data_IF_427862071993
#
_entry.id   IF_427862071993
#
_cell.length_a   1.000
_cell.length_b   1.000
_cell.length_c   1.000
_cell.angle_alpha   90.00
_cell.angle_beta   90.00
_cell.angle_gamma   90.00
#
_symmetry.space_group_name_H-M   'P 1'
#
loop_
_entity.id
_entity.type
_entity.pdbx_description
1 polymer ?
#
# COMPACT_ATOMS: atom_id res chain seq x y z
N UNK A 1 -8.38 -1.28 -1.60
CA UNK A 1 -6.92 -2.13 -1.79
C UNK A 1 -6.44 -1.66 -3.35
N UNK A 2 -7.38 -1.93 -4.26
CA UNK A 2 -6.84 -2.26 -5.95
C UNK A 2 -6.46 -1.54 -6.18
N UNK A 3 -6.48 0.25 -6.37
CA UNK A 3 -5.35 1.11 -6.85
C UNK A 3 -4.34 1.20 -6.01
N UNK A 4 -4.00 0.71 -5.24
CA UNK A 4 -2.80 0.88 -4.46
C UNK A 4 -1.49 -0.48 -4.89
N UNK A 5 -2.30 -1.46 -5.34
CA UNK A 5 -1.75 -2.40 -5.85
C UNK A 5 -1.03 -1.90 -7.72
N UNK A 6 -2.25 -1.37 -8.21
CA UNK A 6 -1.79 -1.29 -9.56
C UNK A 6 -0.38 -0.03 -9.68
N UNK A 7 -0.70 0.80 -8.27
CA UNK A 7 0.67 2.00 -8.32
C UNK A 7 1.73 0.99 -8.34
N UNK A 8 1.80 0.45 -6.84
CA UNK A 8 2.78 -0.65 -6.49
C UNK A 8 3.90 -1.36 -7.97
N UNK A 9 2.96 -1.74 -8.93
CA UNK A 9 3.57 -2.48 -9.98
C UNK A 9 4.55 -1.60 -10.59
N UNK A 10 4.38 -0.13 -10.40
CA UNK A 10 4.76 0.68 -11.00
C UNK A 10 6.51 1.27 -10.45
N UNK A 11 5.63 1.65 -9.24
CA UNK A 11 6.79 2.08 -7.89
C UNK A 11 7.31 0.70 -7.39
N UNK A 12 7.34 -0.61 -7.73
CA UNK A 12 8.37 -1.32 -7.46
C UNK A 12 9.15 -1.55 -8.20
N UNK A 13 9.25 -1.11 -9.38
CA UNK A 13 10.25 -0.85 -10.56
C UNK A 13 11.47 0.04 -10.01
N UNK A 14 11.43 1.24 -9.24
CA UNK A 14 12.57 1.99 -8.77
C UNK A 14 12.62 1.78 -7.41
N UNK A 15 11.57 1.46 -6.62
CA UNK A 15 11.59 1.71 -4.95
C UNK A 15 11.38 0.24 -4.79
N UNK A 16 11.50 -0.18 -2.96
CA UNK A 16 11.22 -1.29 -2.75
C UNK A 16 10.74 -1.17 -1.51
N UNK A 17 9.33 -1.59 -1.08
CA UNK A 17 8.55 -1.61 -0.04
C UNK A 17 9.03 -2.42 1.30
N UNK A 18 9.58 -1.49 2.16
CA UNK A 18 10.48 -1.31 3.24
C UNK A 18 8.68 -1.81 4.51
N UNK A 19 8.35 -0.88 4.66
CA UNK A 19 6.90 -1.61 5.52
C UNK A 19 5.44 -1.21 4.75
N UNK A 20 4.89 -2.23 5.39
CA UNK A 20 3.58 -1.92 5.05
C UNK A 20 2.77 -2.09 6.26
N UNK A 21 1.31 -1.27 6.01
CA UNK A 21 0.40 -1.24 7.20
C UNK A 21 -0.78 -1.23 7.08
N UNK A 22 -1.69 -1.84 7.48
CA UNK A 22 -3.16 -2.41 7.30
C UNK A 22 -3.79 -1.26 8.32
N UNK A 23 -4.72 -0.74 7.84
CA UNK A 23 -5.57 0.05 9.14
C UNK A 23 -7.23 -0.16 9.08
N UNK A 24 -7.56 -0.48 9.65
CA UNK A 24 -9.00 -1.29 10.03
C UNK A 24 -9.97 0.55 10.06
N UNK A 25 -9.40 1.61 9.59
CA UNK A 25 -10.31 2.96 9.68
C UNK A 25 -11.73 2.77 9.76
N UNK A 26 -12.39 1.84 9.00
CA UNK A 26 -13.78 1.67 8.76
C UNK A 26 -14.13 0.39 9.46
N UNK A 27 -14.43 0.15 10.45
CA UNK A 27 -14.71 -0.94 10.86
C UNK A 27 -16.42 -1.75 10.43
N UNK A 28 -16.60 -2.72 10.32
CA UNK A 28 -17.68 -2.89 10.16
C UNK A 28 -17.98 -2.78 8.25
N UNK A 29 -16.73 -2.00 8.11
CA UNK A 29 -17.04 -1.62 6.15
C UNK A 29 -16.19 -2.42 5.17
N UNK A 30 -16.42 -2.36 4.28
CA UNK A 30 -15.38 -3.41 2.76
C UNK A 30 -14.45 -2.49 2.48
N UNK A 31 -14.26 -1.28 3.37
CA UNK A 31 -13.24 -0.35 2.79
C UNK A 31 -12.20 -1.02 3.91
N UNK A 32 -10.94 -1.47 3.38
CA UNK A 32 -9.25 -1.52 3.70
C UNK A 32 -8.49 -0.25 3.64
N UNK A 33 -8.12 0.63 4.22
CA UNK A 33 -7.12 1.89 4.29
C UNK A 33 -6.02 0.54 4.40
N UNK A 34 -4.79 1.05 3.44
CA UNK A 34 -3.76 0.29 4.07
C UNK A 34 -2.31 1.87 3.85
N UNK A 35 -0.75 1.52 4.75
CA UNK A 35 -0.17 2.74 3.94
C UNK A 35 1.28 1.85 3.66
N UNK A 36 1.61 1.98 2.83
CA UNK A 36 2.96 1.69 2.46
C UNK A 36 4.12 2.53 2.34
N UNK A 37 5.41 1.98 3.09
CA UNK A 37 6.43 2.70 2.84
C UNK A 37 7.71 2.05 2.06
N UNK A 38 7.93 3.23 0.90
CA UNK A 38 8.65 2.95 -0.09
C UNK A 38 9.95 3.16 0.09
N UNK A 39 11.57 2.87 -0.64
CA UNK A 39 12.51 3.32 -0.70
C UNK A 39 13.14 2.55 -1.81
N UNK A 40 14.03 4.10 -2.17
CA UNK A 40 14.60 3.90 -3.55
C UNK A 40 15.45 3.08 -3.40
N UNK A 41 16.15 2.51 -4.34
CA UNK A 41 16.67 1.29 -4.33
C UNK A 41 18.25 2.29 -5.01
#
# INVERSE_FOLDING_TARGET
>A
PETLCKNLETLSQTHKVERLALFDQFPYTHHMECGVLLTAK
#
